data_IF_289825729760
#
_entry.id   IF_289825729760
#
_cell.length_a   1.000
_cell.length_b   1.000
_cell.length_c   1.000
_cell.angle_alpha   90.00
_cell.angle_beta   90.00
_cell.angle_gamma   90.00
#
_symmetry.space_group_name_H-M   'P 1'
#
loop_
_entity.id
_entity.type
_entity.pdbx_description
1 polymer ?
#
# COMPACT_ATOMS: atom_id res chain seq x y z
N UNK A 1 -42.16 40.57 -11.87
CA UNK A 1 -41.30 38.97 -11.92
C UNK A 1 -40.31 39.21 -12.28
N UNK A 2 -39.85 39.04 -13.56
CA UNK A 2 -38.73 38.96 -14.28
C UNK A 2 -37.51 39.33 -14.20
N UNK A 3 -37.22 40.61 -13.41
CA UNK A 3 -35.81 41.46 -13.08
C UNK A 3 -35.19 40.33 -11.35
N UNK A 4 -36.15 40.07 -10.72
CA UNK A 4 -36.05 39.49 -9.49
C UNK A 4 -35.26 38.02 -9.92
N UNK A 5 -35.75 37.31 -10.79
CA UNK A 5 -35.06 36.08 -11.36
C UNK A 5 -33.72 36.37 -11.84
N UNK A 6 -33.52 37.21 -12.61
CA UNK A 6 -32.06 37.70 -13.29
C UNK A 6 -31.23 37.87 -12.45
N UNK A 7 -31.50 38.87 -10.90
CA UNK A 7 -30.70 39.28 -10.23
C UNK A 7 -30.60 38.09 -9.36
N UNK A 8 -31.37 37.23 -8.87
CA UNK A 8 -30.78 35.51 -8.45
C UNK A 8 -29.54 34.98 -9.35
N UNK A 9 -30.40 34.86 -10.58
CA UNK A 9 -29.73 34.02 -11.30
C UNK A 9 -27.97 34.26 -11.20
N UNK A 10 -27.68 35.78 -11.78
CA UNK A 10 -26.42 36.68 -11.05
C UNK A 10 -25.76 36.44 -10.53
N UNK A 11 -26.45 36.57 -9.22
CA UNK A 11 -25.47 36.27 -7.52
C UNK A 11 -25.53 34.63 -8.26
N UNK A 12 -26.10 34.40 -8.26
CA UNK A 12 -25.59 32.73 -8.29
C UNK A 12 -24.42 32.24 -9.47
N UNK A 13 -24.41 32.76 -10.02
CA UNK A 13 -23.34 33.01 -10.86
C UNK A 13 -21.89 33.67 -10.68
N UNK A 14 -22.38 34.32 -9.74
CA UNK A 14 -20.78 35.05 -9.23
C UNK A 14 -20.16 34.43 -8.15
N UNK A 15 -20.97 33.95 -7.43
CA UNK A 15 -20.75 32.53 -6.45
C UNK A 15 -20.32 31.57 -6.92
N UNK A 16 -20.58 30.76 -8.01
CA UNK A 16 -19.54 30.26 -9.02
C UNK A 16 -18.20 30.14 -9.40
N UNK A 17 -18.02 31.56 -9.30
CA UNK A 17 -16.66 31.59 -9.63
C UNK A 17 -15.73 31.75 -8.35
N UNK A 18 -15.98 31.70 -7.15
CA UNK A 18 -15.57 31.83 -5.81
C UNK A 18 -14.83 30.60 -5.25
N UNK A 19 -14.31 29.23 -5.49
CA UNK A 19 -14.27 28.22 -5.34
C UNK A 19 -12.70 27.67 -5.81
N UNK A 20 -11.92 28.46 -6.53
CA UNK A 20 -11.09 27.70 -7.20
C UNK A 20 -9.38 28.39 -6.51
N UNK A 21 -9.94 28.62 -5.20
CA UNK A 21 -8.21 28.67 -4.29
C UNK A 21 -7.09 27.58 -4.42
N UNK A 22 -6.75 27.04 -6.29
CA UNK A 22 -6.02 26.31 -6.15
C UNK A 22 -4.69 27.03 -5.11
N UNK A 23 -4.50 26.04 -3.59
CA UNK A 23 -3.23 27.11 -2.98
C UNK A 23 -2.15 26.33 -3.98
N UNK A 24 -1.06 26.60 -4.50
CA UNK A 24 -0.21 26.99 -5.29
C UNK A 24 0.62 26.49 -4.39
N UNK A 25 0.65 25.46 -3.61
CA UNK A 25 2.27 24.28 -3.08
C UNK A 25 2.94 24.82 -4.09
N UNK A 26 4.34 25.17 -4.14
CA UNK A 26 5.46 24.96 -5.03
C UNK A 26 5.56 24.01 -5.11
N UNK A 27 5.27 22.87 -6.15
CA UNK A 27 5.49 21.67 -6.31
C UNK A 27 6.75 22.01 -6.92
N UNK A 28 7.60 21.77 -5.85
CA UNK A 28 9.11 21.63 -5.93
C UNK A 28 9.29 20.26 -6.61
N UNK A 29 9.28 20.48 -8.24
CA UNK A 29 9.29 19.53 -9.43
C UNK A 29 10.94 19.51 -9.27
N UNK A 30 11.33 18.71 -8.72
CA UNK A 30 13.36 18.51 -8.81
C UNK A 30 12.87 17.63 -10.51
N UNK A 31 13.06 18.66 -11.30
CA UNK A 31 13.66 18.03 -12.13
C UNK A 31 14.95 17.04 -12.51
N UNK A 32 14.96 15.74 -12.76
CA UNK A 32 15.94 14.75 -12.45
C UNK A 32 16.98 15.53 -13.68
N UNK A 33 17.76 15.66 -13.47
CA UNK A 33 19.17 16.01 -13.83
C UNK A 33 18.81 15.06 -15.04
N UNK A 34 19.32 15.65 -16.48
CA UNK A 34 18.61 15.11 -17.80
C UNK A 34 19.99 13.65 -17.90
N UNK A 35 21.03 13.63 -16.93
CA UNK A 35 21.61 12.46 -17.18
C UNK A 35 21.93 11.52 -15.70
N UNK A 36 21.15 12.02 -14.66
CA UNK A 36 21.21 10.81 -13.44
C UNK A 36 20.39 10.13 -13.86
N UNK A 37 20.26 8.76 -14.28
CA UNK A 37 19.53 8.04 -14.01
C UNK A 37 18.95 7.78 -12.53
N UNK A 38 17.91 7.46 -12.46
CA UNK A 38 17.55 7.44 -10.98
C UNK A 38 18.58 6.05 -10.08
N UNK A 39 19.30 6.12 -8.76
CA UNK A 39 19.63 5.06 -8.43
C UNK A 39 18.94 4.24 -7.57
N UNK A 40 17.34 4.53 -7.55
CA UNK A 40 16.71 4.37 -6.29
C UNK A 40 15.13 4.72 -6.80
N UNK A 41 14.30 3.81 -5.86
CA UNK A 41 12.92 3.79 -6.22
C UNK A 41 12.15 4.84 -5.23
N UNK A 42 12.02 5.76 -5.25
CA UNK A 42 10.32 5.65 -4.07
C UNK A 42 9.66 5.01 -4.08
N UNK A 43 9.31 4.55 -2.92
CA UNK A 43 8.03 3.62 -2.17
C UNK A 43 7.27 5.01 -1.66
N UNK A 44 6.17 5.18 -1.62
CA UNK A 44 5.78 6.42 -1.17
C UNK A 44 4.56 5.99 -0.47
N UNK A 45 4.03 4.98 -0.42
CA UNK A 45 3.15 4.08 1.19
C UNK A 45 4.01 4.49 2.28
N UNK A 46 4.98 3.99 2.55
CA UNK A 46 5.64 4.14 3.22
C UNK A 46 7.40 4.97 3.39
N UNK A 47 7.03 5.99 2.21
CA UNK A 47 8.00 7.29 2.14
C UNK A 47 9.30 6.99 2.80
N UNK A 48 9.82 6.11 1.72
CA UNK A 48 11.28 5.39 1.97
C UNK A 48 11.65 5.24 0.53
N UNK A 49 13.04 5.27 0.37
CA UNK A 49 13.61 4.58 -0.81
C UNK A 49 14.66 3.10 -0.74
N UNK A 50 14.24 3.25 -1.93
CA UNK A 50 14.97 1.43 -2.19
C UNK A 50 16.07 1.71 -3.00
N UNK A 51 17.08 0.96 -2.81
CA UNK A 51 18.23 0.80 -3.85
C UNK A 51 18.44 -0.33 -4.67
N UNK A 52 18.42 0.14 -5.73
CA UNK A 52 17.99 -0.47 -7.08
C UNK A 52 18.48 -1.81 -6.81
N UNK A 53 17.55 -2.98 -7.69
CA UNK A 53 17.64 -4.22 -6.94
C UNK A 53 17.31 -4.62 -5.32
N UNK A 54 17.31 -3.92 -4.74
CA UNK A 54 16.92 -4.52 -3.36
C UNK A 54 15.55 -4.94 -3.18
N UNK A 55 15.37 -5.30 -2.34
CA UNK A 55 14.68 -6.20 -2.00
C UNK A 55 14.00 -6.13 -0.24
N UNK A 56 12.81 -5.58 0.28
CA UNK A 56 12.54 -5.11 1.55
C UNK A 56 11.44 -6.32 1.77
N UNK A 57 11.54 -7.43 2.84
CA UNK A 57 10.64 -7.76 3.37
C UNK A 57 9.77 -7.28 4.52
N UNK A 58 8.21 -7.33 4.64
CA UNK A 58 7.77 -6.49 5.73
C UNK A 58 6.34 -7.59 5.82
N UNK A 59 6.43 -7.06 7.25
CA UNK A 59 5.12 -7.82 8.24
C UNK A 59 3.82 -6.78 7.76
N UNK A 60 2.76 -7.02 7.43
CA UNK A 60 1.32 -5.61 7.10
C UNK A 60 0.62 -6.18 7.87
N UNK A 61 0.09 -7.54 8.28
CA UNK A 61 -0.60 -8.06 9.58
C UNK A 61 -0.32 -9.63 10.25
N UNK A 62 -0.78 -10.29 10.83
CA UNK A 62 -0.82 -11.49 11.64
C UNK A 62 -0.91 -12.58 10.23
N UNK A 63 0.16 -13.20 10.23
CA UNK A 63 0.25 -13.66 9.45
C UNK A 63 0.16 -13.65 7.80
N UNK A 64 0.55 -12.27 7.42
CA UNK A 64 0.72 -11.44 6.18
C UNK A 64 1.74 -10.50 6.00
N UNK A 65 2.43 -10.84 5.20
CA UNK A 65 3.82 -10.43 4.63
C UNK A 65 3.48 -9.64 3.41
N UNK A 66 4.48 -8.93 3.02
CA UNK A 66 4.92 -8.38 1.39
C UNK A 66 6.70 -8.17 1.30
N UNK A 67 6.59 -8.62 0.14
CA UNK A 67 7.65 -7.97 -0.60
C UNK A 67 7.48 -7.24 -1.32
N UNK A 68 8.57 -5.91 -1.40
CA UNK A 68 8.85 -4.92 -2.12
C UNK A 68 10.40 -4.15 -2.57
N UNK A 69 10.54 -4.53 -4.05
CA UNK A 69 11.25 -4.25 -4.71
C UNK A 69 11.58 -3.71 -5.60
N UNK A 70 13.04 -2.34 -5.82
CA UNK A 70 13.29 -1.77 -6.41
C UNK A 70 13.72 -2.78 -8.15
N UNK A 71 12.83 -2.73 -9.10
CA UNK A 71 13.54 -3.05 -10.14
C UNK A 71 14.21 -2.35 -11.21
N UNK A 72 14.89 -2.78 -11.86
CA UNK A 72 15.77 -2.29 -13.07
C UNK A 72 15.29 -0.82 -13.85
N UNK A 73 13.72 -1.31 -13.99
CA UNK A 73 12.75 0.23 -14.91
C UNK A 73 12.52 1.10 -13.78
N UNK A 74 13.28 0.91 -12.53
CA UNK A 74 12.96 2.13 -11.54
C UNK A 74 11.67 1.89 -10.66
N UNK A 75 10.97 0.94 -11.09
CA UNK A 75 9.68 0.29 -10.36
C UNK A 75 9.84 0.04 -9.58
N UNK A 76 8.81 0.05 -8.53
CA UNK A 76 8.50 -0.75 -6.83
C UNK A 76 7.47 -1.69 -7.55
N UNK A 77 7.54 -3.29 -7.24
CA UNK A 77 7.18 -4.05 -7.59
C UNK A 77 6.94 -4.68 -5.95
N UNK A 78 5.58 -5.13 -5.86
CA UNK A 78 4.91 -5.60 -4.63
C UNK A 78 4.46 -6.76 -4.49
N UNK A 79 5.05 -8.14 -3.62
CA UNK A 79 4.65 -8.91 -3.78
C UNK A 79 3.57 -9.32 -2.63
N UNK A 80 2.19 -9.82 -2.40
CA UNK A 80 1.48 -10.20 -1.27
C UNK A 80 1.80 -11.62 -1.18
N UNK A 81 1.88 -11.85 0.35
CA UNK A 81 1.23 -12.96 0.10
C UNK A 81 -0.43 -13.66 -0.26
N UNK A 82 -0.63 -15.00 -0.81
CA UNK A 82 -1.43 -15.36 -1.31
C UNK A 82 -2.16 -15.25 0.10
N UNK A 83 -4.22 -15.01 -0.73
CA UNK A 83 -4.99 -14.80 0.02
C UNK A 83 -5.34 -16.07 0.86
N UNK A 84 -5.42 -16.21 2.25
CA UNK A 84 -5.53 -17.64 3.24
C UNK A 84 -6.88 -18.21 3.08
N UNK A 85 -6.70 -19.41 2.73
CA UNK A 85 -7.78 -19.98 2.26
C UNK A 85 -8.82 -20.02 3.69
N UNK A 86 -10.04 -19.67 3.37
CA UNK A 86 -10.54 -19.24 4.35
C UNK A 86 -12.08 -20.30 4.72
N UNK A 87 -11.80 -21.61 4.16
CA UNK A 87 -12.25 -23.17 4.75
C UNK A 87 -11.09 -23.28 6.12
N UNK A 88 -10.23 -23.48 5.84
CA UNK A 88 -9.55 -23.81 6.98
C UNK A 88 -8.89 -22.81 7.96
N UNK A 89 -9.60 -22.72 9.37
CA UNK A 89 -9.28 -22.40 10.67
C UNK A 89 -8.34 -23.07 11.10
N UNK A 90 -6.67 -22.74 10.62
CA UNK A 90 -5.56 -23.60 11.23
C UNK A 90 -4.89 -22.64 11.95
N UNK A 91 -3.76 -23.04 13.49
CA UNK A 91 -2.88 -22.47 13.81
C UNK A 91 -2.01 -21.94 12.92
N UNK A 92 -1.61 -20.64 12.82
CA UNK A 92 -0.17 -20.32 12.06
C UNK A 92 0.49 -20.11 13.07
N UNK A 93 1.95 -20.42 12.27
CA UNK A 93 3.33 -20.56 12.77
C UNK A 93 3.66 -18.93 13.10
N UNK A 94 3.87 -18.95 13.71
CA UNK A 94 4.91 -17.29 14.03
C UNK A 94 6.15 -17.38 14.18
N UNK A 95 6.61 -16.11 13.91
CA UNK A 95 8.08 -16.26 14.04
C UNK A 95 8.32 -15.07 14.78
N UNK A 96 9.37 -14.79 15.75
CA UNK A 96 9.81 -13.74 16.50
C UNK A 96 10.35 -12.48 15.67
N UNK A 97 11.11 -13.25 14.77
CA UNK A 97 11.66 -11.98 13.67
C UNK A 97 10.98 -12.93 12.18
N UNK A 98 10.64 -11.66 11.46
CA UNK A 98 9.93 -12.48 10.14
C UNK A 98 10.67 -12.79 9.41
N UNK A 99 10.35 -14.13 8.74
CA UNK A 99 11.77 -14.67 7.74
C UNK A 99 11.47 -14.14 6.53
N UNK A 100 12.24 -14.15 5.83
CA UNK A 100 12.22 -13.24 3.90
C UNK A 100 10.78 -13.83 3.43
N UNK A 101 9.94 -13.17 2.67
CA UNK A 101 8.77 -13.09 1.41
C UNK A 101 9.86 -14.63 0.45
N UNK A 102 8.74 -15.73 0.57
CA UNK A 102 7.76 -15.80 0.85
C UNK A 102 7.34 -16.34 2.30
N UNK A 103 8.50 -17.06 2.80
CA UNK A 103 8.53 -18.09 4.06
C UNK A 103 7.52 -17.07 5.41
N UNK A 104 7.74 -15.74 5.39
CA UNK A 104 6.74 -15.02 6.26
C UNK A 104 4.88 -14.91 6.05
N UNK A 105 4.49 -15.53 4.59
CA UNK A 105 3.50 -15.94 4.88
C UNK A 105 3.18 -16.98 6.13
N UNK A 106 1.86 -16.52 6.19
CA UNK A 106 0.85 -17.68 7.35
C UNK A 106 0.32 -19.07 6.47
N UNK A 107 1.18 -19.78 7.13
CA UNK A 107 0.96 -21.27 6.65
C UNK A 107 0.47 -22.04 7.56
N UNK A 108 -0.71 -22.79 7.55
CA UNK A 108 -0.94 -23.57 8.45
C UNK A 108 0.26 -24.75 8.85
N UNK A 109 0.04 -25.03 10.45
CA UNK A 109 0.94 -25.22 11.03
C UNK A 109 -0.21 -27.10 10.58
N UNK A 110 0.17 -27.51 10.11
CA UNK A 110 -0.69 -29.31 10.33
C UNK A 110 -0.62 -29.75 11.63
N UNK A 111 0.85 -29.76 12.36
CA UNK A 111 0.63 -30.14 13.71
C UNK A 111 -0.07 -29.87 15.10
N UNK A 112 0.27 -28.53 14.34
CA UNK A 112 -0.44 -28.02 16.08
C UNK A 112 -2.05 -27.98 15.58
N UNK A 113 -2.64 -27.61 14.35
CA UNK A 113 -4.11 -28.02 13.50
C UNK A 113 -3.89 -29.77 14.51
N UNK A 114 -3.49 -31.05 13.72
CA UNK A 114 -3.85 -32.45 14.58
C UNK A 114 -3.84 -32.33 15.94
N UNK A 115 -2.83 -31.72 16.63
CA UNK A 115 -3.24 -31.63 17.98
C UNK A 115 -4.37 -30.85 19.07
N UNK A 116 -4.86 -29.40 18.28
CA UNK A 116 -5.92 -29.53 18.51
C UNK A 116 -7.25 -30.58 18.06
N UNK A 117 -7.89 -30.80 17.06
CA UNK A 117 -8.32 -31.51 16.90
C UNK A 117 -8.94 -33.01 17.27
N UNK A 118 -7.47 -33.44 17.58
CA UNK A 118 -7.32 -34.16 19.19
C UNK A 118 -7.98 -33.76 20.34
N UNK A 119 -7.74 -33.00 20.79
CA UNK A 119 -8.25 -32.52 21.64
C UNK A 119 -9.67 -31.93 21.67
N UNK A 120 -10.29 -31.78 20.47
CA UNK A 120 -11.60 -31.14 20.63
C UNK A 120 -12.81 -32.42 20.55
N UNK A 121 -11.75 -33.63 19.57
CA UNK A 121 -13.04 -35.07 19.45
C UNK A 121 -12.29 -35.85 20.47
N UNK A 122 -11.67 -35.89 21.39
CA UNK A 122 -11.46 -36.75 22.68
C UNK A 122 -11.75 -36.41 23.60
#
# INVERSE_FOLDING_TARGET
>A
MLLVLILNFLVILKFAQLEQVAIDYPTMRILPKPHLRPTNCYYATEKLNLDLNTTLTRQIRFGECESISCTKGYMIEVKNCPPADPIRSCPIKLYSVPPPFPDCCGICDEEATRRFEEKING
#
